data_IF_165451923935
#
_entry.id   IF_165451923935
#
_cell.length_a   1.000
_cell.length_b   1.000
_cell.length_c   1.000
_cell.angle_alpha   90.00
_cell.angle_beta   90.00
_cell.angle_gamma   90.00
#
_symmetry.space_group_name_H-M   'P 1'
#
loop_
_entity.id
_entity.type
_entity.pdbx_description
1 polymer ?
#
# COMPACT_ATOMS: atom_id res chain seq x y z
N UNK A 1 -2.70 -12.05 11.61
CA UNK A 1 -3.13 -10.72 11.41
C UNK A 1 -4.23 -10.40 12.33
N UNK A 2 -4.57 -10.00 13.24
CA UNK A 2 -6.35 -9.32 13.92
C UNK A 2 -6.82 -8.84 12.77
N UNK A 3 -8.16 -9.27 13.28
CA UNK A 3 -9.11 -8.38 12.46
C UNK A 3 -9.77 -7.38 13.03
N UNK A 4 -10.22 -6.43 12.59
CA UNK A 4 -11.17 -5.59 13.27
C UNK A 4 -10.11 -4.29 13.70
N UNK A 5 -8.77 -4.41 13.20
CA UNK A 5 -7.77 -3.57 14.68
C UNK A 5 -7.04 -2.34 13.05
N UNK A 6 -7.00 -1.25 13.60
CA UNK A 6 -6.34 -0.38 12.97
C UNK A 6 -5.08 -0.47 13.32
N UNK A 7 -3.60 -0.70 12.18
CA UNK A 7 -2.75 -0.61 12.70
C UNK A 7 -1.29 0.28 11.84
N UNK A 8 -1.32 1.13 13.18
CA UNK A 8 -0.44 2.27 12.71
C UNK A 8 1.11 2.05 12.12
N UNK A 9 1.30 1.78 10.94
CA UNK A 9 2.40 0.81 10.73
C UNK A 9 2.62 1.09 9.05
N UNK A 10 4.23 1.80 8.54
CA UNK A 10 4.38 1.81 7.18
C UNK A 10 3.47 0.75 6.73
N UNK A 11 2.76 0.70 5.24
CA UNK A 11 1.98 -0.53 4.76
C UNK A 11 3.08 -1.54 4.29
N UNK A 12 3.96 -1.00 3.77
CA UNK A 12 5.03 -2.05 3.19
C UNK A 12 5.09 -3.05 3.33
N UNK A 13 5.97 -2.73 4.83
CA UNK A 13 6.54 -3.31 6.31
C UNK A 13 5.36 -3.92 6.97
N UNK A 14 4.13 -3.45 6.95
CA UNK A 14 3.24 -4.10 7.49
C UNK A 14 2.41 -5.31 7.18
N UNK A 15 2.34 -5.30 5.56
CA UNK A 15 1.80 -6.40 4.82
C UNK A 15 2.81 -7.31 4.51
N UNK A 16 4.20 -7.14 4.64
CA UNK A 16 5.00 -8.14 4.67
C UNK A 16 5.42 -9.14 5.94
N UNK A 17 5.17 -8.21 6.82
CA UNK A 17 5.54 -8.92 8.18
C UNK A 17 4.01 -9.54 8.76
N UNK A 18 3.16 -9.32 8.46
CA UNK A 18 1.51 -9.72 9.19
C UNK A 18 0.65 -10.25 8.50
N UNK A 19 0.96 -10.02 7.17
CA UNK A 19 -0.25 -10.63 6.29
C UNK A 19 -0.01 -11.51 5.55
N UNK A 20 -0.62 -12.66 5.36
CA UNK A 20 0.08 -14.10 4.67
C UNK A 20 -0.25 -14.12 3.19
N UNK A 21 0.19 -14.89 2.26
CA UNK A 21 -0.26 -14.44 0.95
C UNK A 21 -1.70 -15.01 0.72
N UNK A 22 -2.09 -14.32 -0.24
CA UNK A 22 -2.86 -14.80 -0.79
C UNK A 22 -4.63 -15.11 0.06
N UNK A 23 -4.68 -13.98 1.13
CA UNK A 23 -5.46 -13.80 2.41
C UNK A 23 -6.41 -13.06 2.21
N UNK A 24 -6.31 -12.14 1.54
CA UNK A 24 -7.17 -11.09 1.80
C UNK A 24 -7.96 -10.81 0.61
N UNK A 25 -9.22 -10.76 0.92
CA UNK A 25 -10.57 -10.17 -0.09
C UNK A 25 -11.23 -9.54 -0.69
N UNK A 26 -10.30 -8.09 -0.52
CA UNK A 26 -10.96 -6.52 -0.88
C UNK A 26 -9.16 -5.56 -0.42
N UNK A 27 -9.20 -4.94 -1.11
CA UNK A 27 -8.04 -3.74 -0.95
C UNK A 27 -8.77 -2.69 -1.44
N UNK A 28 -8.57 -1.65 -0.58
CA UNK A 28 -9.06 -0.26 -1.09
C UNK A 28 -8.31 0.85 -0.03
N UNK A 29 -7.33 1.35 -1.38
CA UNK A 29 -5.99 1.84 -1.10
C UNK A 29 -6.16 3.35 -1.68
N UNK A 30 -6.03 4.40 -1.16
CA UNK A 30 -6.05 5.98 -0.55
C UNK A 30 -4.50 6.50 -1.01
N UNK A 31 -3.62 5.86 -1.77
CA UNK A 31 -1.87 6.46 -1.42
C UNK A 31 -1.87 7.97 -1.97
N UNK A 32 -0.82 8.38 -1.17
CA UNK A 32 -0.46 9.87 -1.43
C UNK A 32 0.08 10.02 -2.82
N UNK A 33 -0.49 11.26 -3.66
CA UNK A 33 0.07 11.34 -5.16
C UNK A 33 1.30 12.38 -5.10
N UNK A 34 2.10 12.05 -5.83
CA UNK A 34 3.29 13.08 -6.21
C UNK A 34 3.12 14.14 -6.59
N UNK A 35 3.23 15.66 -5.22
CA UNK A 35 3.27 16.72 -5.96
C UNK A 35 1.60 16.96 -6.69
N UNK A 36 0.80 16.48 -6.38
CA UNK A 36 -0.56 16.98 -6.92
C UNK A 36 -1.04 17.94 -6.21
N UNK A 37 -1.28 17.76 -5.27
CA UNK A 37 -1.91 18.69 -4.23
C UNK A 37 -1.13 20.07 -3.53
N UNK A 38 0.25 19.58 -3.24
CA UNK A 38 0.65 20.74 -2.57
C UNK A 38 1.40 20.94 -0.88
N UNK A 39 0.53 19.50 -0.77
CA UNK A 39 0.14 19.51 1.11
C UNK A 39 2.28 18.53 1.21
N UNK A 40 2.21 19.14 2.58
CA UNK A 40 3.35 18.47 3.27
C UNK A 40 4.18 16.86 2.65
N UNK A 41 2.88 16.07 2.44
CA UNK A 41 2.97 14.61 2.62
C UNK A 41 3.21 14.23 0.78
N UNK A 42 2.85 15.29 0.06
CA UNK A 42 3.50 15.25 -1.51
C UNK A 42 4.71 15.21 -2.15
N UNK A 43 5.94 15.48 -0.89
CA UNK A 43 6.83 15.97 -0.87
C UNK A 43 7.73 14.81 -0.34
N UNK A 44 7.23 13.98 0.12
CA UNK A 44 7.89 12.76 0.54
C UNK A 44 8.62 12.14 -0.08
N UNK A 45 8.66 12.25 -1.28
CA UNK A 45 10.01 11.63 -2.65
C UNK A 45 10.76 13.23 -3.14
N UNK A 46 11.62 12.84 -2.92
CA UNK A 46 12.51 13.69 -4.17
C UNK A 46 12.64 13.93 -5.27
N UNK A 47 12.10 12.49 -5.73
CA UNK A 47 12.16 12.20 -7.24
C UNK A 47 10.61 11.74 -7.82
N UNK A 48 10.49 11.56 -9.14
CA UNK A 48 9.57 10.84 -9.83
C UNK A 48 10.01 9.35 -9.82
N UNK A 49 11.23 8.87 -9.59
CA UNK A 49 11.75 7.76 -9.64
C UNK A 49 11.24 6.52 -8.39
N UNK A 50 11.76 7.78 -7.22
CA UNK A 50 11.48 7.16 -5.79
C UNK A 50 10.36 7.53 -5.77
N UNK A 51 9.15 8.11 -6.21
CA UNK A 51 8.17 8.07 -5.83
C UNK A 51 7.40 6.76 -6.48
N UNK A 52 7.85 6.34 -8.02
CA UNK A 52 7.73 5.01 -8.37
C UNK A 52 8.37 3.46 -7.91
N UNK A 53 9.15 4.17 -7.75
CA UNK A 53 10.16 3.13 -6.52
C UNK A 53 9.30 2.29 -5.18
N UNK A 54 8.55 3.32 -5.09
CA UNK A 54 7.83 2.99 -3.89
C UNK A 54 6.49 2.64 -4.13
N UNK A 55 5.98 3.11 -4.58
CA UNK A 55 4.21 2.61 -5.98
C UNK A 55 4.35 0.99 -6.29
N UNK A 56 5.44 0.84 -6.82
CA UNK A 56 5.65 -0.88 -6.95
C UNK A 56 6.55 -1.12 -5.82
N UNK A 57 6.53 -1.08 -4.83
CA UNK A 57 6.30 -2.02 -3.70
C UNK A 57 5.15 -2.44 -2.67
N UNK A 58 4.79 -1.35 -2.71
CA UNK A 58 3.54 -1.33 -1.90
C UNK A 58 2.33 -2.16 -2.99
N UNK A 59 2.46 -2.24 -4.07
CA UNK A 59 1.29 -2.55 -4.84
C UNK A 59 1.55 -4.10 -5.09
N UNK A 60 2.87 -4.28 -4.75
CA UNK A 60 3.52 -5.75 -5.10
C UNK A 60 2.77 -6.62 -3.94
N UNK A 61 3.38 -5.95 -2.50
CA UNK A 61 2.56 -6.33 -1.47
C UNK A 61 0.91 -6.39 -1.36
N UNK A 62 0.30 -5.61 -2.44
CA UNK A 62 -0.83 -5.80 -2.55
C UNK A 62 -1.49 -6.70 -3.23
N UNK A 63 -0.72 -7.19 -4.38
CA UNK A 63 -1.51 -7.68 -5.45
C UNK A 63 -0.85 -9.56 -4.49
N UNK A 64 0.28 -9.71 -3.84
CA UNK A 64 0.77 -10.58 -2.61
C UNK A 64 -0.50 -10.86 -1.97
N UNK A 65 -1.04 -10.39 -1.17
CA UNK A 65 -1.83 -10.52 -0.04
C UNK A 65 -3.01 -10.91 -0.28
N UNK A 66 -3.38 -10.44 -1.88
CA UNK A 66 -4.82 -10.64 -2.31
C UNK A 66 -5.19 -11.80 -2.81
N UNK A 67 -6.52 -12.28 -2.26
CA UNK A 67 -6.45 -13.73 -2.95
C UNK A 67 -6.85 -14.04 -3.81
N UNK A 68 -6.87 -14.76 -5.20
CA UNK A 68 -7.58 -14.99 -6.71
C UNK A 68 -8.42 -14.57 -6.32
N UNK A 69 -9.29 -13.95 -7.48
CA UNK A 69 -11.28 -13.61 -7.51
C UNK A 69 -10.91 -12.09 -6.59
N UNK A 70 -10.09 -12.10 -5.62
CA UNK A 70 -10.41 -10.73 -4.77
C UNK A 70 -10.29 -9.51 -5.73
N UNK A 71 -10.56 -8.26 -4.58
CA UNK A 71 -11.16 -7.16 -5.06
C UNK A 71 -9.93 -6.00 -4.68
N UNK A 72 -9.61 -5.35 -5.82
CA UNK A 72 -8.43 -4.25 -5.37
C UNK A 72 -9.22 -2.62 -6.13
N UNK A 73 -9.60 -1.46 -4.78
CA UNK A 73 -9.51 -0.31 -5.50
C UNK A 73 -8.82 0.26 -5.47
N UNK A 74 -8.55 1.68 -6.20
CA UNK A 74 -7.68 2.58 -5.85
C UNK A 74 -8.02 3.98 -5.52
#
# INVERSE_FOLDING_TARGET
MDTNIIYNIDCVAGMNQMIDEASIDLIIADPPYFKVIGEKWDYLWRTEEDYLEWSEKWIAEAARVLRMGGSFYL
#
